data_IF_138636424923
#
_entry.id   IF_138636424923
#
_cell.length_a   1.000
_cell.length_b   1.000
_cell.length_c   1.000
_cell.angle_alpha   90.00
_cell.angle_beta   90.00
_cell.angle_gamma   90.00
#
_symmetry.space_group_name_H-M   'P 1'
#
loop_
_entity.id
_entity.type
_entity.pdbx_description
1 polymer ?
#
# COMPACT_ATOMS: atom_id res chain seq x y z
N UNK A 1 9.56 -76.38 -42.00
CA UNK A 1 10.52 -75.50 -41.91
C UNK A 1 10.11 -74.34 -42.06
N UNK A 2 9.77 -73.60 -41.40
CA UNK A 2 9.95 -71.99 -41.12
C UNK A 2 10.87 -71.01 -41.23
N UNK A 3 11.44 -70.48 -42.13
CA UNK A 3 12.70 -69.19 -42.03
C UNK A 3 12.67 -68.66 -43.14
N UNK A 4 11.95 -67.40 -43.28
CA UNK A 4 11.93 -66.33 -44.46
C UNK A 4 11.38 -65.48 -43.70
N UNK A 5 11.78 -65.25 -42.87
CA UNK A 5 10.64 -63.70 -42.29
C UNK A 5 10.98 -62.74 -41.81
N UNK A 6 12.68 -62.76 -41.95
CA UNK A 6 13.32 -61.90 -40.28
C UNK A 6 14.61 -61.00 -41.50
N UNK A 7 14.25 -60.52 -42.51
CA UNK A 7 15.36 -59.38 -43.12
C UNK A 7 14.96 -57.75 -43.30
N UNK A 8 13.40 -57.94 -44.24
CA UNK A 8 13.19 -56.71 -44.73
C UNK A 8 12.30 -55.90 -43.95
N UNK A 9 12.70 -56.17 -42.28
CA UNK A 9 12.24 -54.97 -41.18
C UNK A 9 13.32 -53.85 -40.83
N UNK A 10 14.47 -54.45 -41.28
CA UNK A 10 15.65 -52.85 -40.60
C UNK A 10 16.05 -52.20 -41.48
N UNK A 11 15.10 -52.14 -42.85
CA UNK A 11 15.45 -51.37 -43.79
C UNK A 11 14.56 -49.78 -43.68
N UNK A 12 13.59 -49.84 -43.12
CA UNK A 12 12.65 -48.54 -43.04
C UNK A 12 12.72 -48.19 -41.72
N UNK A 13 13.57 -47.98 -41.07
CA UNK A 13 13.33 -47.58 -39.22
C UNK A 13 14.71 -46.20 -39.66
N UNK A 14 14.87 -46.15 -40.52
CA UNK A 14 16.02 -45.01 -40.45
C UNK A 14 15.94 -43.71 -41.22
N UNK A 15 15.13 -43.52 -41.72
CA UNK A 15 14.96 -41.84 -41.89
C UNK A 15 13.69 -41.34 -41.61
N UNK A 16 13.50 -41.25 -40.17
CA UNK A 16 12.89 -40.35 -39.29
C UNK A 16 13.72 -39.75 -38.42
N UNK A 17 15.03 -39.83 -38.69
CA UNK A 17 15.69 -38.63 -37.92
C UNK A 17 15.52 -37.45 -38.46
N UNK A 18 15.09 -36.25 -38.50
CA UNK A 18 15.19 -34.96 -38.63
C UNK A 18 17.09 -34.65 -38.20
N UNK A 19 16.50 -34.47 -39.42
CA UNK A 19 18.63 -34.22 -39.92
C UNK A 19 18.48 -32.70 -39.66
N UNK A 20 18.62 -31.95 -38.14
CA UNK A 20 19.19 -30.96 -37.55
C UNK A 20 19.69 -31.30 -36.27
N UNK A 21 19.80 -32.56 -35.91
CA UNK A 21 20.76 -32.89 -34.55
C UNK A 21 22.43 -33.70 -35.00
N UNK A 22 22.49 -34.19 -35.92
CA UNK A 22 23.82 -34.50 -36.44
C UNK A 22 25.12 -33.64 -36.47
N UNK A 23 24.64 -32.56 -36.45
CA UNK A 23 26.04 -31.43 -36.13
C UNK A 23 25.91 -30.89 -34.37
N UNK A 24 25.20 -30.79 -33.76
CA UNK A 24 25.46 -30.40 -32.45
C UNK A 24 26.32 -31.49 -31.86
N UNK A 25 27.68 -30.44 -31.49
CA UNK A 25 28.35 -30.66 -30.51
C UNK A 25 28.16 -31.87 -29.23
N UNK A 26 28.42 -32.78 -28.77
CA UNK A 26 28.40 -33.48 -27.23
C UNK A 26 28.52 -32.28 -26.53
N UNK A 27 29.28 -31.70 -26.25
CA UNK A 27 29.65 -30.30 -25.65
C UNK A 27 28.09 -29.63 -25.55
N UNK A 28 27.38 -28.88 -26.60
CA UNK A 28 26.23 -28.91 -26.68
C UNK A 28 24.83 -29.55 -26.02
N UNK A 29 25.20 -30.28 -26.25
CA UNK A 29 23.80 -31.16 -25.33
C UNK A 29 23.78 -31.22 -24.17
N UNK A 30 25.43 -31.49 -23.67
CA UNK A 30 25.40 -31.31 -21.80
C UNK A 30 24.97 -30.46 -21.40
N UNK A 31 25.64 -29.39 -22.13
CA UNK A 31 25.18 -27.69 -22.27
C UNK A 31 23.64 -27.66 -21.84
N UNK A 32 22.72 -28.44 -22.32
CA UNK A 32 21.63 -28.24 -22.73
C UNK A 32 20.76 -28.88 -21.22
N UNK A 33 21.34 -30.27 -20.79
CA UNK A 33 20.84 -30.83 -19.73
C UNK A 33 21.57 -29.73 -18.17
N UNK A 34 22.62 -29.37 -18.52
CA UNK A 34 23.49 -28.48 -17.29
C UNK A 34 22.47 -27.47 -17.52
N UNK A 35 21.84 -26.92 -18.61
CA UNK A 35 20.87 -25.22 -18.28
C UNK A 35 19.51 -25.95 -17.84
N UNK A 36 19.25 -27.17 -17.76
CA UNK A 36 18.11 -27.36 -17.59
C UNK A 36 18.09 -28.49 -16.13
N UNK A 37 18.58 -28.56 -15.71
CA UNK A 37 19.23 -28.77 -14.12
C UNK A 37 19.45 -27.56 -13.29
N UNK A 38 20.28 -26.75 -13.88
CA UNK A 38 20.24 -24.99 -13.23
C UNK A 38 18.96 -24.73 -13.29
N UNK A 39 17.83 -24.33 -14.14
CA UNK A 39 16.89 -24.19 -13.92
C UNK A 39 15.88 -24.84 -13.04
N UNK A 40 15.80 -25.77 -12.53
CA UNK A 40 15.57 -27.08 -11.91
C UNK A 40 15.41 -26.54 -9.79
N UNK A 41 16.91 -26.08 -10.41
CA UNK A 41 17.89 -25.46 -8.86
C UNK A 41 17.73 -23.88 -8.50
N UNK A 42 17.01 -23.41 -9.03
CA UNK A 42 16.79 -21.75 -9.39
C UNK A 42 18.06 -21.08 -9.44
N UNK A 43 19.04 -21.46 -10.49
CA UNK A 43 20.04 -21.00 -10.08
C UNK A 43 20.08 -20.34 -11.71
N UNK A 44 19.38 -19.61 -12.29
CA UNK A 44 18.95 -18.70 -13.40
C UNK A 44 20.23 -17.96 -14.06
N UNK A 45 21.09 -17.31 -13.60
CA UNK A 45 22.66 -16.74 -14.13
C UNK A 45 23.37 -18.16 -14.72
N UNK A 46 23.43 -18.99 -14.02
CA UNK A 46 23.82 -20.19 -14.23
C UNK A 46 23.46 -21.15 -15.61
N UNK A 47 21.90 -21.18 -15.68
CA UNK A 47 21.37 -21.88 -16.55
C UNK A 47 21.21 -20.70 -18.02
N UNK A 48 21.51 -19.30 -17.71
CA UNK A 48 21.41 -18.48 -18.92
C UNK A 48 22.33 -18.93 -19.75
N UNK A 49 24.08 -19.22 -19.13
CA UNK A 49 25.38 -19.04 -19.15
C UNK A 49 25.44 -20.61 -20.20
N UNK A 50 24.84 -21.81 -19.66
CA UNK A 50 24.71 -22.70 -20.53
C UNK A 50 23.77 -23.01 -21.69
N UNK A 51 22.55 -21.96 -21.45
CA UNK A 51 22.05 -22.60 -22.95
C UNK A 51 22.51 -21.28 -24.09
N UNK A 52 23.17 -20.62 -23.79
CA UNK A 52 24.09 -19.65 -24.57
C UNK A 52 25.71 -20.04 -25.03
N UNK A 53 25.90 -21.38 -24.02
CA UNK A 53 26.90 -22.05 -24.49
C UNK A 53 26.08 -23.35 -25.35
N UNK A 54 25.19 -24.17 -25.22
CA UNK A 54 24.35 -24.42 -25.94
C UNK A 54 23.84 -24.00 -27.16
N UNK A 55 23.92 -23.10 -27.24
CA UNK A 55 23.33 -22.28 -28.53
C UNK A 55 24.86 -21.62 -29.67
N UNK A 56 25.83 -21.65 -29.12
CA UNK A 56 27.33 -21.54 -29.76
C UNK A 56 27.79 -22.88 -30.31
N UNK A 57 27.64 -23.42 -29.62
CA UNK A 57 27.49 -25.19 -29.75
C UNK A 57 26.45 -25.59 -31.04
N UNK A 58 25.73 -25.05 -31.50
CA UNK A 58 24.77 -24.89 -32.63
C UNK A 58 23.69 -25.69 -32.57
N UNK A 59 22.77 -25.68 -31.65
CA UNK A 59 21.78 -26.29 -30.72
C UNK A 59 20.44 -25.42 -31.19
N UNK A 60 20.02 -26.28 -32.11
CA UNK A 60 19.04 -25.03 -32.52
C UNK A 60 17.08 -26.33 -32.25
N UNK A 61 16.69 -26.31 -31.12
CA UNK A 61 15.89 -26.97 -30.40
C UNK A 61 15.11 -25.91 -30.31
N UNK A 62 13.83 -25.76 -30.58
CA UNK A 62 12.97 -24.59 -30.15
C UNK A 62 12.51 -24.54 -28.41
N UNK A 63 12.37 -25.77 -27.86
CA UNK A 63 12.45 -26.07 -26.97
C UNK A 63 13.53 -25.08 -25.64
N UNK A 64 14.47 -25.40 -26.25
CA UNK A 64 16.04 -25.06 -25.68
C UNK A 64 16.12 -23.47 -25.79
N UNK A 65 15.32 -23.01 -26.88
CA UNK A 65 15.12 -21.08 -27.33
C UNK A 65 14.28 -20.70 -26.22
N UNK A 66 13.12 -21.52 -26.27
CA UNK A 66 11.86 -20.85 -25.05
C UNK A 66 12.03 -20.96 -24.11
N UNK A 67 12.99 -21.64 -23.48
CA UNK A 67 13.51 -22.01 -22.17
C UNK A 67 14.62 -20.96 -21.65
N UNK A 68 15.50 -20.89 -22.68
CA UNK A 68 16.69 -20.09 -22.67
C UNK A 68 15.88 -18.49 -22.75
N UNK A 69 14.85 -18.10 -23.63
CA UNK A 69 14.50 -16.75 -23.64
C UNK A 69 13.85 -16.43 -22.28
N UNK A 70 12.91 -17.60 -21.90
CA UNK A 70 12.37 -17.19 -20.44
C UNK A 70 13.21 -17.16 -19.17
N UNK A 71 13.85 -17.88 -19.01
CA UNK A 71 15.06 -17.74 -18.16
C UNK A 71 16.19 -16.73 -18.21
N UNK A 72 16.06 -15.63 -19.10
CA UNK A 72 17.00 -14.62 -19.41
C UNK A 72 15.92 -13.63 -19.34
N UNK A 73 14.55 -13.46 -19.32
CA UNK A 73 13.26 -12.65 -19.49
C UNK A 73 12.77 -12.61 -17.46
N UNK A 74 13.54 -13.39 -16.70
CA UNK A 74 13.30 -13.80 -15.07
C UNK A 74 14.19 -12.94 -14.81
N UNK A 75 15.49 -13.71 -15.12
CA UNK A 75 16.55 -12.51 -14.28
C UNK A 75 16.31 -11.04 -14.98
N UNK A 76 15.96 -10.68 -15.49
CA UNK A 76 15.82 -9.11 -16.08
C UNK A 76 14.76 -8.40 -15.35
N UNK A 77 13.71 -9.52 -14.86
CA UNK A 77 12.24 -9.01 -14.55
C UNK A 77 13.00 -8.75 -12.52
N UNK A 78 13.57 -9.99 -12.56
CA UNK A 78 14.95 -9.71 -10.83
C UNK A 78 15.24 -8.91 -11.19
N UNK A 79 16.24 -8.29 -12.19
CA UNK A 79 16.74 -6.88 -11.71
C UNK A 79 16.24 -5.87 -11.87
N UNK A 80 14.81 -5.73 -12.72
CA UNK A 80 14.28 -4.30 -12.42
C UNK A 80 13.29 -4.13 -10.71
N UNK A 81 12.82 -5.58 -10.36
CA UNK A 81 12.48 -5.75 -8.65
C UNK A 81 13.42 -5.19 -7.98
N UNK A 82 14.62 -5.17 -7.85
CA UNK A 82 15.52 -5.25 -7.06
C UNK A 82 16.16 -3.92 -7.16
N UNK A 83 15.89 -3.02 -8.19
CA UNK A 83 15.77 -1.22 -8.21
C UNK A 83 14.72 -0.88 -8.09
N UNK A 84 13.52 -1.51 -7.71
CA UNK A 84 12.29 -1.24 -7.29
C UNK A 84 11.67 -0.80 -8.78
N UNK A 85 11.65 -1.05 -10.35
CA UNK A 85 11.41 -0.73 -11.50
C UNK A 85 10.03 -1.34 -11.49
N UNK A 86 9.47 -1.63 -11.04
CA UNK A 86 7.86 -2.50 -10.82
C UNK A 86 7.25 -2.67 -12.25
N UNK A 87 7.58 -1.50 -12.71
CA UNK A 87 6.23 -1.68 -14.48
C UNK A 87 7.12 -2.12 -15.39
N UNK A 88 8.54 -2.17 -15.38
CA UNK A 88 9.23 -2.84 -16.38
C UNK A 88 9.96 -4.09 -16.02
N UNK A 89 9.67 -4.35 -14.64
CA UNK A 89 9.70 -6.04 -13.96
C UNK A 89 8.31 -6.53 -13.96
N UNK A 90 7.27 -6.11 -14.05
CA UNK A 90 5.97 -6.69 -14.58
C UNK A 90 6.30 -6.53 -16.28
N UNK A 91 6.17 -5.93 -16.73
CA UNK A 91 6.55 -5.72 -18.85
C UNK A 91 7.13 -6.97 -18.88
N UNK A 92 7.96 -7.23 -18.31
CA UNK A 92 9.24 -8.11 -18.41
C UNK A 92 8.51 -9.67 -18.56
N UNK A 93 7.99 -9.85 -17.05
CA UNK A 93 7.19 -11.01 -16.67
C UNK A 93 6.11 -11.28 -18.15
N UNK A 94 5.32 -10.71 -18.30
CA UNK A 94 4.47 -10.88 -19.38
C UNK A 94 4.70 -11.41 -20.56
N UNK A 95 6.32 -11.34 -21.23
CA UNK A 95 6.58 -11.74 -22.13
C UNK A 95 7.17 -12.99 -21.90
N UNK A 96 7.07 -13.81 -20.73
CA UNK A 96 6.84 -15.07 -20.64
C UNK A 96 5.68 -15.91 -20.48
N UNK A 97 5.66 -16.86 -22.05
CA UNK A 97 4.14 -17.66 -21.83
C UNK A 97 4.37 -18.90 -21.57
N UNK A 98 3.74 -18.81 -20.74
CA UNK A 98 4.35 -20.72 -19.56
C UNK A 98 3.43 -21.51 -20.38
N UNK A 99 3.90 -22.58 -21.15
CA UNK A 99 3.77 -23.66 -22.02
C UNK A 99 4.51 -24.93 -21.12
N UNK A 100 4.14 -26.30 -22.03
CA UNK A 100 4.54 -27.26 -21.48
C UNK A 100 6.39 -27.15 -21.27
N UNK A 101 6.96 -26.62 -22.38
CA UNK A 101 8.56 -26.78 -22.75
C UNK A 101 8.62 -25.80 -21.32
N UNK A 102 7.99 -24.88 -20.92
CA UNK A 102 8.74 -23.51 -19.56
C UNK A 102 7.87 -23.67 -18.56
N UNK A 103 7.02 -24.63 -18.01
CA UNK A 103 6.60 -24.94 -17.22
C UNK A 103 7.28 -25.15 -15.79
N UNK A 104 8.34 -25.68 -15.96
CA UNK A 104 9.02 -25.46 -14.76
C UNK A 104 9.44 -24.47 -14.33
N UNK A 105 9.15 -23.00 -14.99
CA UNK A 105 9.63 -22.11 -14.44
C UNK A 105 8.29 -21.17 -13.57
N UNK A 106 6.94 -21.71 -13.47
CA UNK A 106 5.85 -21.58 -13.41
C UNK A 106 5.73 -20.77 -11.92
N UNK A 107 5.95 -21.68 -11.10
CA UNK A 107 6.00 -21.50 -9.83
C UNK A 107 6.97 -20.15 -9.57
N UNK A 108 7.77 -19.84 -9.96
CA UNK A 108 9.25 -18.61 -9.83
C UNK A 108 8.56 -17.70 -10.32
N UNK A 109 8.03 -17.76 -11.18
CA UNK A 109 7.20 -16.70 -12.54
C UNK A 109 5.98 -15.84 -11.57
N UNK A 110 5.40 -16.66 -11.39
CA UNK A 110 4.16 -16.52 -9.99
C UNK A 110 4.66 -15.69 -8.91
N UNK A 111 5.42 -16.27 -8.31
CA UNK A 111 6.36 -16.09 -6.58
C UNK A 111 6.93 -14.33 -7.78
N UNK A 112 7.43 -14.23 -8.38
CA UNK A 112 8.19 -12.83 -8.70
C UNK A 112 7.06 -12.07 -8.87
N UNK A 113 5.97 -12.33 -9.75
CA UNK A 113 4.89 -11.36 -9.97
C UNK A 113 3.86 -11.09 -8.41
N UNK A 114 3.99 -12.42 -7.68
CA UNK A 114 3.43 -11.42 -6.26
C UNK A 114 4.25 -10.50 -5.65
N UNK A 115 5.68 -10.59 -5.71
CA UNK A 115 6.45 -9.85 -4.74
C UNK A 115 6.78 -8.71 -5.07
N UNK A 116 6.30 -8.64 -6.79
CA UNK A 116 6.73 -7.22 -7.33
C UNK A 116 4.98 -6.27 -6.81
N UNK A 117 4.41 -7.05 -7.29
CA UNK A 117 2.96 -6.53 -6.97
C UNK A 117 2.85 -5.91 -5.57
N UNK A 118 3.49 -7.01 -4.23
CA UNK A 118 3.34 -6.41 -3.09
C UNK A 118 4.14 -5.52 -2.99
N UNK A 119 5.29 -5.25 -3.89
CA UNK A 119 6.03 -3.70 -4.01
C UNK A 119 5.40 -3.06 -4.13
N UNK A 120 5.13 -3.08 -5.30
CA UNK A 120 3.86 -2.02 -6.24
C UNK A 120 2.80 -1.12 -4.65
N UNK A 121 1.93 -2.03 -3.89
CA UNK A 121 1.33 -1.61 -3.07
C UNK A 121 2.11 -1.46 -1.80
N UNK A 122 3.18 -1.54 -1.85
CA UNK A 122 4.24 -1.18 -0.36
C UNK A 122 4.38 0.40 -1.45
N UNK A 123 5.10 0.73 -2.17
CA UNK A 123 5.30 1.83 -3.13
C UNK A 123 4.01 3.20 -3.06
N UNK A 124 2.66 2.33 -3.22
CA UNK A 124 1.29 3.02 -3.19
C UNK A 124 1.72 3.48 -1.93
N UNK A 125 1.58 3.01 -0.51
CA UNK A 125 1.36 3.52 0.38
C UNK A 125 2.11 4.20 1.22
N UNK A 126 3.50 4.19 0.78
CA UNK A 126 4.64 4.93 0.80
C UNK A 126 4.00 6.51 0.38
N UNK A 127 4.15 6.53 -0.85
CA UNK A 127 3.26 7.72 -1.62
C UNK A 127 1.79 8.37 -1.03
N UNK A 128 1.14 7.79 -0.39
CA UNK A 128 -0.22 8.08 0.07
C UNK A 128 0.30 9.00 1.66
N UNK A 129 1.77 8.27 2.28
CA UNK A 129 2.22 8.68 3.27
C UNK A 129 2.86 10.10 3.60
N UNK A 130 3.63 9.87 2.18
CA UNK A 130 3.92 11.40 1.71
C UNK A 130 2.89 12.46 1.57
N UNK A 131 2.05 12.30 0.44
CA UNK A 131 1.12 12.75 0.03
C UNK A 131 0.42 13.62 1.78
N UNK A 132 -0.10 12.49 2.42
CA UNK A 132 -0.32 12.76 3.91
C UNK A 132 0.38 13.89 4.73
N UNK A 133 2.12 13.65 4.44
CA UNK A 133 2.79 14.44 5.12
C UNK A 133 2.73 16.31 4.34
N UNK A 134 2.78 16.13 3.13
CA UNK A 134 2.57 17.39 2.30
C UNK A 134 1.40 18.24 2.21
N UNK A 135 0.12 17.31 2.93
CA UNK A 135 -0.93 17.84 3.66
C UNK A 135 -0.61 18.80 4.89
N UNK A 136 -0.16 17.57 5.93
CA UNK A 136 0.03 18.41 6.66
C UNK A 136 0.99 19.71 6.84
N UNK A 137 1.97 19.47 6.38
CA UNK A 137 2.80 20.96 5.66
C UNK A 137 1.84 22.23 5.81
N UNK A 138 1.33 21.85 4.32
CA UNK A 138 0.73 22.44 3.83
C UNK A 138 -0.57 23.19 4.73
N UNK A 139 -1.16 22.52 5.79
CA UNK A 139 -2.21 22.80 6.73
C UNK A 139 -1.52 24.11 7.86
N UNK A 140 -0.07 23.74 8.58
CA UNK A 140 0.95 23.92 8.84
C UNK A 140 0.98 23.36 10.26
N UNK A 141 0.64 21.99 10.18
CA UNK A 141 1.00 21.13 11.30
C UNK A 141 2.43 20.54 10.40
N UNK A 142 3.43 21.31 11.07
CA UNK A 142 4.68 20.93 11.37
C UNK A 142 5.41 20.04 11.74
N UNK A 143 4.65 20.05 13.02
CA UNK A 143 4.73 18.90 13.93
C UNK A 143 4.58 17.03 13.71
N UNK A 144 3.49 17.06 13.60
CA UNK A 144 2.97 16.01 12.99
C UNK A 144 3.83 15.86 11.58
N UNK A 145 3.85 16.91 10.57
CA UNK A 145 4.42 17.13 9.45
C UNK A 145 6.06 15.95 9.48
N UNK A 146 6.72 16.44 10.62
CA UNK A 146 7.98 15.88 11.30
C UNK A 146 7.91 14.61 11.52
N UNK A 147 7.19 14.05 12.26
CA UNK A 147 6.79 12.54 12.87
C UNK A 147 6.43 11.56 11.50
N UNK A 148 5.70 12.37 10.75
CA UNK A 148 5.68 11.27 9.36
C UNK A 148 6.25 11.38 8.62
N UNK A 149 7.15 12.20 8.17
CA UNK A 149 8.39 12.47 7.70
C UNK A 149 9.58 10.72 8.32
N UNK A 150 9.88 11.02 9.53
CA UNK A 150 10.70 10.26 10.46
C UNK A 150 9.87 8.75 9.98
N UNK A 151 8.15 8.41 10.13
CA UNK A 151 7.43 7.32 9.70
C UNK A 151 7.74 6.62 8.64
N UNK A 152 8.21 7.45 7.34
CA UNK A 152 8.56 6.87 6.30
C UNK A 152 9.83 6.65 5.77
N UNK A 153 10.56 7.01 6.73
CA UNK A 153 12.28 7.24 6.54
C UNK A 153 12.58 5.90 7.27
N UNK A 154 11.85 4.98 7.92
CA UNK A 154 11.95 3.92 8.81
C UNK A 154 11.39 3.01 7.88
N UNK A 155 10.97 3.18 6.53
CA UNK A 155 9.98 1.90 5.58
C UNK A 155 11.52 1.47 4.93
N UNK A 156 11.76 0.79 4.65
CA UNK A 156 12.04 0.12 3.51
C UNK A 156 12.05 0.13 2.09
N UNK A 157 13.05 -0.04 0.72
CA UNK A 157 12.72 0.33 -0.24
C UNK A 157 12.28 1.23 -1.15
N UNK A 158 12.29 2.83 -0.05
CA UNK A 158 12.23 3.97 -1.16
C UNK A 158 12.62 4.20 -1.94
N UNK A 159 11.52 4.66 -3.44
CA UNK A 159 12.50 4.68 -3.80
C UNK A 159 12.97 6.39 -4.74
N UNK A 160 13.74 6.74 -4.85
CA UNK A 160 14.68 8.00 -5.67
C UNK A 160 13.42 8.88 -5.89
N UNK A 161 12.48 9.09 -6.37
CA UNK A 161 11.09 10.27 -6.33
C UNK A 161 11.04 10.10 -4.71
N UNK A 162 10.34 9.31 -4.15
CA UNK A 162 10.21 9.08 -2.73
C UNK A 162 11.17 10.20 -1.82
N UNK A 163 12.03 9.97 -2.08
CA UNK A 163 13.64 10.11 -0.98
C UNK A 163 13.81 11.87 -1.61
N UNK A 164 13.32 12.27 -2.30
CA UNK A 164 13.66 13.82 -3.42
C UNK A 164 12.50 14.21 -2.94
N UNK A 165 10.86 14.01 -2.85
CA UNK A 165 10.13 14.06 -2.02
C UNK A 165 10.13 14.67 -0.60
N UNK A 166 10.90 13.59 -0.10
CA UNK A 166 10.82 13.69 1.32
C UNK A 166 12.05 14.65 1.61
N UNK A 167 12.95 14.69 0.89
CA UNK A 167 13.80 15.94 1.40
C UNK A 167 13.63 17.24 0.92
N UNK A 168 12.71 17.56 -0.21
CA UNK A 168 12.27 18.48 -0.30
C UNK A 168 11.59 19.18 0.85
N UNK A 169 10.80 18.30 0.96
CA UNK A 169 9.44 18.39 2.02
C UNK A 169 10.14 18.68 3.49
N UNK A 170 11.34 18.36 4.11
CA UNK A 170 12.14 18.38 5.18
C UNK A 170 12.64 19.87 5.04
N UNK A 171 12.81 20.36 4.01
CA UNK A 171 13.73 21.22 3.73
C UNK A 171 12.61 22.51 3.71
N UNK A 172 11.66 22.61 3.28
CA UNK A 172 10.59 23.05 3.49
C UNK A 172 10.15 23.17 4.91
N UNK A 173 9.74 22.28 5.71
CA UNK A 173 9.60 21.85 6.88
C UNK A 173 10.95 22.80 7.54
N UNK A 174 11.99 22.67 7.64
CA UNK A 174 13.38 23.62 8.84
C UNK A 174 13.31 24.87 8.16
N UNK A 175 12.76 25.64 6.92
CA UNK A 175 12.62 26.65 6.69
C UNK A 175 11.22 27.64 7.44
N UNK A 176 10.31 26.90 7.55
CA UNK A 176 9.31 27.18 8.11
C UNK A 176 9.54 27.65 9.72
N UNK A 177 9.75 26.10 10.31
CA UNK A 177 10.55 25.97 11.80
C UNK A 177 11.09 27.17 12.25
N UNK A 178 12.53 27.56 11.40
CA UNK A 178 13.36 28.68 11.08
C UNK A 178 12.29 30.14 11.38
N UNK A 179 11.36 30.33 10.34
CA UNK A 179 10.70 31.56 10.18
C UNK A 179 9.71 31.97 11.60
N UNK A 180 9.28 30.62 11.83
CA UNK A 180 8.18 30.67 13.27
C UNK A 180 9.12 31.19 14.69
N UNK A 181 10.74 30.54 14.49
CA UNK A 181 11.66 30.97 15.56
C UNK A 181 11.48 32.76 15.99
N UNK A 182 11.84 33.29 14.61
CA UNK A 182 12.10 34.51 14.52
C UNK A 182 10.71 35.38 14.67
N UNK A 183 9.53 34.75 14.42
CA UNK A 183 8.23 35.40 14.72
C UNK A 183 7.87 35.45 16.33
N UNK A 184 8.43 34.58 17.31
CA UNK A 184 8.25 34.17 18.28
C UNK A 184 8.46 34.97 19.79
N UNK A 185 9.45 36.13 18.91
CA UNK A 185 10.19 37.17 20.03
C UNK A 185 8.82 38.31 20.29
N UNK A 186 8.00 38.51 19.02
CA UNK A 186 7.23 39.46 18.93
C UNK A 186 5.76 39.31 19.91
N UNK A 187 5.55 38.27 20.39
CA UNK A 187 3.85 38.20 20.97
C UNK A 187 3.78 36.98 22.08
N UNK A 188 3.32 37.38 23.19
CA UNK A 188 3.24 36.68 23.86
C UNK A 188 1.82 36.13 24.55
N UNK A 189 1.84 34.70 24.09
CA UNK A 189 0.25 33.79 23.98
C UNK A 189 0.06 33.75 25.37
N UNK A 190 -1.56 34.22 25.14
CA UNK A 190 -2.08 33.72 26.84
C UNK A 190 -2.13 32.30 26.95
N UNK A 191 -1.97 31.06 27.46
CA UNK A 191 -2.30 29.76 27.30
C UNK A 191 -3.22 29.71 28.25
N UNK A 192 -4.63 29.06 27.08
CA UNK A 192 -5.56 28.53 27.51
C UNK A 192 -5.63 27.19 28.23
N UNK A 193 -5.65 26.87 29.42
CA UNK A 193 -5.35 25.89 30.30
C UNK A 193 -6.90 24.61 29.71
N UNK A 194 -6.64 23.59 29.37
CA UNK A 194 -8.38 22.95 29.49
C UNK A 194 -7.91 21.91 30.30
N UNK A 195 -8.60 21.75 31.12
CA UNK A 195 -8.81 20.36 31.82
C UNK A 195 -8.98 19.47 31.61
N UNK A 196 -8.36 18.23 32.48
CA UNK A 196 -8.27 16.91 32.39
C UNK A 196 -9.57 16.09 32.33
N UNK A 197 -10.51 16.43 32.72
CA UNK A 197 -12.10 16.54 32.41
C UNK A 197 -12.36 16.96 31.04
N UNK A 198 -12.30 17.44 30.48
CA UNK A 198 -12.99 18.34 29.57
C UNK A 198 -12.52 17.74 28.38
N UNK A 199 -10.68 17.12 28.61
CA UNK A 199 -10.79 16.00 27.73
C UNK A 199 -11.38 14.65 27.69
N UNK A 200 -11.25 13.81 28.99
CA UNK A 200 -11.79 12.94 29.22
C UNK A 200 -13.59 12.56 28.40
N UNK A 201 -13.98 14.09 28.40
CA UNK A 201 -15.61 13.98 28.55
C UNK A 201 -15.26 13.96 26.88
N UNK A 202 -15.04 14.92 25.81
CA UNK A 202 -14.61 14.86 24.41
C UNK A 202 -14.35 13.77 24.18
N UNK A 203 -13.46 12.89 25.04
CA UNK A 203 -12.62 11.26 24.03
C UNK A 203 -14.02 10.05 24.41
N UNK A 204 -15.19 10.76 25.22
CA UNK A 204 -15.90 9.53 25.65
C UNK A 204 -17.32 10.12 24.75
N UNK A 205 -17.52 10.75 24.28
CA UNK A 205 -17.83 11.45 23.14
C UNK A 205 -18.09 10.61 21.74
N UNK A 206 -16.56 11.19 21.22
CA UNK A 206 -16.07 10.27 20.69
C UNK A 206 -16.37 8.79 20.60
N UNK A 207 -16.27 8.22 21.45
CA UNK A 207 -16.53 6.65 21.73
C UNK A 207 -17.84 6.51 21.69
N UNK A 208 -18.70 7.38 21.68
CA UNK A 208 -20.15 7.01 22.23
C UNK A 208 -20.63 7.09 20.54
N UNK A 209 -20.18 8.09 19.79
CA UNK A 209 -20.36 8.21 18.18
C UNK A 209 -20.21 7.00 17.96
N UNK A 210 -18.80 6.40 17.94
CA UNK A 210 -18.60 5.24 16.88
C UNK A 210 -19.22 4.16 17.39
N UNK A 211 -19.60 3.66 18.35
CA UNK A 211 -20.63 2.50 19.07
C UNK A 211 -22.34 3.01 18.13
N UNK A 212 -22.61 3.86 18.31
CA UNK A 212 -23.86 4.66 17.63
C UNK A 212 -23.63 4.26 15.81
N UNK A 213 -22.42 4.33 15.35
CA UNK A 213 -22.29 4.59 14.11
C UNK A 213 -22.27 2.88 13.60
N UNK A 214 -21.23 1.75 14.71
CA UNK A 214 -21.65 0.42 14.40
C UNK A 214 -22.49 -0.07 14.55
N UNK A 215 -23.51 0.33 15.70
CA UNK A 215 -24.67 -0.34 15.93
C UNK A 215 -26.01 -0.06 14.36
N UNK A 216 -25.46 1.49 13.52
CA UNK A 216 -26.92 1.55 12.69
C UNK A 216 -26.47 0.75 11.87
N UNK A 217 -24.63 1.34 11.25
CA UNK A 217 -24.48 0.25 10.15
C UNK A 217 -24.81 -1.37 9.94
N UNK A 218 -24.66 -1.59 11.50
CA UNK A 218 -24.97 -3.47 11.58
C UNK A 218 -26.44 -3.79 11.67
N UNK A 219 -27.34 -3.03 11.87
CA UNK A 219 -29.02 -2.69 11.74
C UNK A 219 -29.03 -3.17 10.35
N UNK A 220 -28.35 -2.63 9.52
CA UNK A 220 -28.99 -2.47 7.60
C UNK A 220 -29.73 -1.15 7.36
N UNK A 221 -30.07 -0.87 8.01
CA UNK A 221 -31.09 0.48 8.02
C UNK A 221 -30.65 1.34 7.60
N UNK A 222 -31.39 2.57 6.88
CA UNK A 222 -30.44 3.36 6.15
C UNK A 222 -31.69 5.04 6.54
N UNK A 223 -32.10 5.14 7.00
CA UNK A 223 -33.25 5.98 7.56
C UNK A 223 -32.53 7.11 8.70
N UNK A 224 -32.53 8.42 8.58
CA UNK A 224 -32.30 8.96 9.96
C UNK A 224 -33.16 8.87 11.16
N UNK A 225 -34.38 8.16 10.73
CA UNK A 225 -34.87 8.38 12.55
C UNK A 225 -33.72 6.86 13.47
N UNK A 226 -33.72 5.69 12.51
CA UNK A 226 -33.43 4.45 13.03
C UNK A 226 -31.37 5.09 13.36
N UNK A 227 -31.27 5.79 12.68
CA UNK A 227 -29.75 6.28 13.03
C UNK A 227 -29.88 7.41 14.71
N UNK A 228 -30.91 8.25 14.75
CA UNK A 228 -31.34 8.88 15.74
C UNK A 228 -31.73 8.08 16.91
N UNK A 229 -32.30 7.18 16.65
CA UNK A 229 -32.85 5.90 17.83
C UNK A 229 -31.38 5.18 18.15
N UNK A 230 -30.54 4.68 17.67
CA UNK A 230 -29.33 4.49 17.74
C UNK A 230 -28.32 5.64 18.61
N UNK A 231 -28.29 6.94 18.37
CA UNK A 231 -27.44 7.94 18.92
C UNK A 231 -28.13 7.76 19.93
N UNK A 232 -29.45 7.87 20.30
CA UNK A 232 -30.18 8.00 21.53
C UNK A 232 -29.53 7.19 22.35
N UNK A 233 -29.20 5.71 22.24
CA UNK A 233 -28.86 4.62 23.18
C UNK A 233 -27.96 4.66 23.64
N UNK A 234 -26.24 5.42 22.62
CA UNK A 234 -25.58 5.49 23.26
C UNK A 234 -25.17 6.59 23.76
N UNK A 235 -25.73 8.03 23.15
CA UNK A 235 -25.37 9.31 23.63
C UNK A 235 -26.58 9.98 24.33
N UNK A 236 -26.84 10.26 25.16
CA UNK A 236 -28.16 10.85 25.55
C UNK A 236 -28.02 12.84 25.30
N UNK A 237 -27.19 13.12 24.12
CA UNK A 237 -27.09 14.07 23.73
C UNK A 237 -28.23 14.71 22.99
N UNK A 238 -28.57 16.52 22.90
CA UNK A 238 -29.54 16.62 21.82
C UNK A 238 -29.88 16.70 20.44
N UNK A 239 -30.91 16.72 20.23
CA UNK A 239 -31.02 16.33 18.38
C UNK A 239 -30.38 17.17 17.34
N UNK A 240 -29.76 18.20 17.73
CA UNK A 240 -28.28 19.11 17.07
C UNK A 240 -27.12 18.22 16.73
N UNK A 241 -26.67 17.61 17.70
CA UNK A 241 -25.71 16.75 18.10
C UNK A 241 -26.18 15.50 17.08
N UNK A 242 -27.03 15.06 16.86
CA UNK A 242 -27.45 13.68 16.24
C UNK A 242 -27.70 14.42 14.60
N UNK A 243 -28.29 15.03 14.07
CA UNK A 243 -28.56 15.88 12.79
C UNK A 243 -26.92 15.73 12.40
N UNK A 244 -25.75 16.63 13.19
CA UNK A 244 -24.61 16.63 12.76
C UNK A 244 -23.82 15.27 12.62
N UNK A 245 -24.35 14.63 13.35
CA UNK A 245 -23.22 13.49 13.59
C UNK A 245 -24.11 12.39 12.26
N UNK A 246 -25.05 12.81 11.55
CA UNK A 246 -25.75 12.08 10.29
C UNK A 246 -24.98 12.84 9.14
N UNK A 247 -25.29 14.31 9.47
CA UNK A 247 -24.39 14.70 8.41
C UNK A 247 -23.12 14.52 8.03
N UNK A 248 -22.33 13.99 8.83
CA UNK A 248 -20.81 13.88 9.02
C UNK A 248 -21.04 12.26 8.51
N UNK A 249 -21.96 10.98 8.96
CA UNK A 249 -22.21 9.84 8.55
C UNK A 249 -22.47 10.01 7.16
N UNK A 250 -23.15 10.45 6.51
CA UNK A 250 -23.46 10.44 5.07
C UNK A 250 -22.74 11.40 4.07
N UNK A 251 -21.55 11.98 4.45
CA UNK A 251 -20.60 13.01 3.58
C UNK A 251 -19.40 11.57 3.94
N UNK A 252 -19.09 11.13 4.81
CA UNK A 252 -17.83 9.96 4.86
C UNK A 252 -18.38 9.05 4.47
N UNK A 253 -19.66 8.75 4.29
CA UNK A 253 -19.77 7.39 3.78
C UNK A 253 -19.78 5.72 4.69
N UNK A 254 -19.87 6.16 5.59
CA UNK A 254 -19.21 5.39 6.99
C UNK A 254 -19.74 4.08 6.76
N UNK A 255 -18.78 2.86 6.40
CA UNK A 255 -19.29 1.83 6.43
C UNK A 255 -18.83 0.84 7.28
N UNK A 256 -19.29 -0.71 7.65
CA UNK A 256 -18.80 -1.19 8.54
C UNK A 256 -17.23 -1.61 8.27
N UNK A 257 -16.43 -1.11 7.28
CA UNK A 257 -15.00 -1.40 6.87
C UNK A 257 -14.12 0.26 6.95
N UNK A 258 -15.45 1.39 6.89
CA UNK A 258 -14.35 2.34 7.42
C UNK A 258 -14.33 2.82 8.68
N UNK A 259 -15.24 2.52 9.75
CA UNK A 259 -15.53 2.42 11.04
C UNK A 259 -14.29 2.06 11.80
N UNK A 260 -13.58 1.13 11.37
CA UNK A 260 -12.93 0.38 12.12
C UNK A 260 -11.32 1.61 11.94
N UNK A 261 -11.26 2.24 11.19
CA UNK A 261 -9.77 3.30 10.74
C UNK A 261 -10.85 4.69 10.74
N UNK A 262 -11.64 4.71 11.84
CA UNK A 262 -12.20 6.39 11.78
C UNK A 262 -11.31 7.26 11.83
N UNK A 263 -10.96 8.44 11.36
CA UNK A 263 -10.59 9.55 12.40
C UNK A 263 -11.34 10.79 12.06
N UNK A 264 -11.34 11.87 13.41
CA UNK A 264 -12.31 12.67 13.40
C UNK A 264 -10.99 13.95 13.38
N UNK A 265 -11.48 14.32 12.55
CA UNK A 265 -10.73 16.44 12.13
C UNK A 265 -10.85 16.86 12.94
N UNK A 266 -11.90 17.05 13.91
CA UNK A 266 -12.34 17.90 15.08
C UNK A 266 -13.44 17.69 15.74
N UNK A 267 -13.72 17.87 17.30
CA UNK A 267 -14.96 17.61 17.88
C UNK A 267 -14.77 19.35 18.36
N UNK A 268 -16.24 19.86 18.14
CA UNK A 268 -16.51 21.01 19.02
C UNK A 268 -17.57 20.61 19.53
N UNK A 269 -17.48 21.18 21.38
CA UNK A 269 -18.60 21.89 22.07
C UNK A 269 -19.80 23.00 21.90
N UNK A 270 -21.13 22.68 21.78
CA UNK A 270 -21.85 23.66 21.52
C UNK A 270 -22.12 24.32 22.84
N UNK A 271 -21.75 24.04 23.99
CA UNK A 271 -22.33 24.49 25.14
C UNK A 271 -23.27 23.68 25.74
N UNK A 272 -23.84 22.50 24.79
CA UNK A 272 -24.53 21.40 25.58
C UNK A 272 -24.38 20.08 25.56
N UNK A 273 -23.60 20.02 23.97
CA UNK A 273 -23.06 18.62 23.73
C UNK A 273 -21.81 18.73 22.76
N UNK A 274 -20.83 17.68 22.97
CA UNK A 274 -19.86 17.21 22.10
C UNK A 274 -20.26 16.98 20.60
N UNK A 275 -19.89 17.30 19.47
CA UNK A 275 -20.00 16.47 18.22
C UNK A 275 -19.33 17.00 17.35
N UNK A 276 -18.74 15.75 16.15
CA UNK A 276 -17.82 15.72 15.47
C UNK A 276 -18.02 16.62 14.11
N UNK A 277 -17.12 17.35 13.78
CA UNK A 277 -17.13 18.29 12.37
C UNK A 277 -15.67 18.19 11.64
N UNK A 278 -16.05 18.52 10.33
CA UNK A 278 -15.10 18.22 9.46
C UNK A 278 -14.43 20.10 9.80
N UNK A 279 -13.48 20.39 9.70
CA UNK A 279 -12.72 21.34 10.00
C UNK A 279 -13.06 22.64 9.49
N UNK A 280 -14.21 22.83 8.97
CA UNK A 280 -15.53 24.16 8.28
C UNK A 280 -15.61 24.73 9.74
N UNK A 281 -15.07 25.84 10.08
CA UNK A 281 -14.72 27.03 10.69
C UNK A 281 -15.83 27.53 10.64
N UNK A 282 -17.00 26.94 11.53
CA UNK A 282 -18.25 27.86 11.87
C UNK A 282 -17.89 28.93 13.21
N UNK A 283 -17.21 29.59 12.53
CA UNK A 283 -17.54 31.82 13.33
C UNK A 283 -16.04 32.17 13.06
N UNK A 284 -15.79 32.78 12.83
CA UNK A 284 -15.21 34.06 12.73
C UNK A 284 -15.62 35.40 12.85
N UNK A 285 -15.23 36.06 14.14
CA UNK A 285 -15.38 37.62 13.87
C UNK A 285 -13.98 37.84 14.22
N UNK A 286 -13.29 38.57 13.69
CA UNK A 286 -11.93 39.61 14.01
C UNK A 286 -12.71 41.14 14.56
N UNK A 287 -11.93 41.40 15.63
CA UNK A 287 -11.99 42.95 16.40
C UNK A 287 -13.49 43.35 17.19
N UNK A 288 -12.97 42.90 18.24
CA UNK A 288 -14.06 42.94 19.73
C UNK A 288 -14.22 41.08 19.88
N UNK A 289 -13.41 40.46 21.26
CA UNK A 289 -13.44 39.68 21.32
C UNK A 289 -14.20 38.97 22.20
N UNK A 290 -15.10 38.21 21.72
CA UNK A 290 -15.82 36.80 22.46
C UNK A 290 -15.99 35.47 22.13
N UNK A 291 -15.14 34.94 23.29
CA UNK A 291 -14.99 33.22 23.26
C UNK A 291 -16.18 33.10 24.05
N UNK A 292 -16.61 32.10 22.94
CA UNK A 292 -17.70 31.07 23.91
C UNK A 292 -17.44 30.03 23.00
N UNK A 293 -17.12 29.18 23.68
CA UNK A 293 -17.55 27.74 23.04
C UNK A 293 -16.18 26.96 22.09
N UNK A 294 -14.88 27.31 21.66
CA UNK A 294 -14.39 26.83 20.37
C UNK A 294 -13.22 26.06 21.23
N UNK A 295 -13.37 24.99 21.75
CA UNK A 295 -12.14 23.86 22.23
C UNK A 295 -12.60 22.83 20.90
N UNK A 296 -11.76 23.06 20.09
CA UNK A 296 -11.90 22.11 19.15
C UNK A 296 -10.50 21.15 19.05
N UNK A 297 -10.85 19.46 18.99
CA UNK A 297 -9.93 18.54 19.34
C UNK A 297 -10.01 17.64 17.99
N UNK A 298 -9.13 17.36 17.47
CA UNK A 298 -8.46 16.35 16.65
C UNK A 298 -8.35 15.20 17.17
N UNK A 299 -9.26 13.76 16.77
CA UNK A 299 -9.27 12.82 17.49
C UNK A 299 -8.65 11.57 16.40
N UNK A 300 -7.99 10.76 17.00
CA UNK A 300 -7.92 8.93 16.31
C UNK A 300 -8.57 8.01 17.11
N UNK A 301 -9.30 7.42 16.69
CA UNK A 301 -10.24 6.21 16.97
C UNK A 301 -9.60 4.86 16.24
N UNK A 302 -9.52 3.90 16.99
CA UNK A 302 -9.13 2.29 16.46
C UNK A 302 -10.23 1.38 17.16
N UNK A 303 -10.54 0.61 16.42
CA UNK A 303 -11.25 -0.79 16.60
C UNK A 303 -10.34 -1.59 17.31
N UNK A 304 -9.87 -1.99 18.13
CA UNK A 304 -9.14 -2.77 19.14
C UNK A 304 -9.91 -4.27 19.61
N UNK A 305 -10.64 -5.27 18.65
CA UNK A 305 -11.31 -6.24 19.25
C UNK A 305 -12.27 -6.24 19.66
N UNK A 306 -13.10 -5.11 19.47
CA UNK A 306 -14.63 -4.73 19.73
C UNK A 306 -14.89 -4.00 20.70
N UNK A 307 -13.49 -3.61 21.24
CA UNK A 307 -13.63 -2.10 21.75
C UNK A 307 -12.90 -0.91 21.20
N UNK A 308 -13.34 0.51 21.35
CA UNK A 308 -13.35 1.64 20.40
C UNK A 308 -11.93 2.50 21.02
N UNK A 309 -11.40 2.57 20.88
CA UNK A 309 -9.90 3.35 21.66
C UNK A 309 -9.75 4.41 20.95
N UNK A 310 -9.67 5.78 21.38
CA UNK A 310 -9.09 6.72 21.17
C UNK A 310 -7.41 6.88 21.37
N UNK A 311 -6.63 6.64 20.27
CA UNK A 311 -5.17 6.88 20.45
C UNK A 311 -4.44 7.92 20.06
N UNK A 312 -5.28 9.02 18.93
CA UNK A 312 -4.36 10.43 19.56
C UNK A 312 -5.52 11.25 19.39
N UNK A 313 -4.77 12.34 20.34
CA UNK A 313 -6.25 13.47 20.33
C UNK A 313 -4.99 15.07 20.63
N UNK A 314 -5.23 15.99 19.91
CA UNK A 314 -4.59 17.16 20.05
C UNK A 314 -5.32 18.16 19.45
N UNK A 315 -5.19 19.60 20.47
CA UNK A 315 -6.11 20.67 20.32
C UNK A 315 -5.45 20.98 18.68
N UNK A 316 -7.00 21.02 18.34
CA UNK A 316 -7.31 21.54 17.39
C UNK A 316 -6.64 23.35 16.94
N UNK A 317 -5.93 23.89 16.08
CA UNK A 317 -5.14 25.53 16.25
C UNK A 317 -6.56 25.91 15.36
#
# INVERSE_FOLDING_TARGET
MKKTLIVLVCIIMAFTMSACDLFASSTGKKAVEEGKLAVAAGKYNEAAGFFDLAKSEGIKNDEVNELAKAVKSLISAQEFYNKADYNNALKTLDTIIINDSIAVLRKDVDKLRRDIQDGINSNNSIDEGISYAERLFASGDYGNTDLKIKEIENSTGLSDSQRNRLALLKQQLETANGKVASASQAATPRVVYVSESEKQAAKNAVTNFVYAYEAFVRSGSRSSDAYYSHMASYSPTWSNAYKQQWNYFNKHNITNYSIDWLTFDSVTYDGKAYYVVDNETIGETKNGVFTTSSTKWKYTVINDGGAFKVTNYTKAK
#
